data_IF_080097764392
#
_entry.id   IF_080097764392
#
_cell.length_a   1.000
_cell.length_b   1.000
_cell.length_c   1.000
_cell.angle_alpha   90.00
_cell.angle_beta   90.00
_cell.angle_gamma   90.00
#
_symmetry.space_group_name_H-M   'P 1'
#
loop_
_entity.id
_entity.type
_entity.pdbx_description
1 polymer ?
#
# COMPACT_ATOMS: atom_id res chain seq x y z
N UNK A 1 78.43 15.29 -84.18
CA UNK A 1 77.15 14.27 -84.19
C UNK A 1 76.74 14.56 -82.29
N UNK A 2 76.20 15.15 -81.75
CA UNK A 2 75.81 15.14 -80.25
C UNK A 2 74.26 14.92 -80.18
N UNK A 3 73.72 13.99 -79.55
CA UNK A 3 72.35 13.34 -79.80
C UNK A 3 71.93 14.15 -78.67
N UNK A 4 70.68 14.60 -78.34
CA UNK A 4 69.51 15.08 -77.62
C UNK A 4 68.58 14.19 -77.52
N UNK A 5 68.69 13.86 -75.72
CA UNK A 5 67.61 12.72 -75.32
C UNK A 5 66.83 14.19 -74.99
N UNK A 6 65.33 13.55 -75.19
CA UNK A 6 64.09 14.60 -74.92
C UNK A 6 63.80 13.51 -73.58
N UNK A 7 64.03 15.27 -72.50
CA UNK A 7 63.96 14.87 -71.21
C UNK A 7 62.38 16.35 -70.96
N UNK A 8 60.97 15.45 -71.57
CA UNK A 8 60.33 16.08 -70.37
C UNK A 8 58.80 15.19 -70.72
N UNK A 9 59.24 14.20 -69.84
CA UNK A 9 57.77 13.35 -69.07
C UNK A 9 57.59 14.82 -68.05
N UNK A 10 56.43 15.24 -68.33
CA UNK A 10 55.27 16.47 -67.94
C UNK A 10 54.79 15.66 -66.88
N UNK A 11 55.11 15.24 -65.42
CA UNK A 11 54.08 14.75 -64.35
C UNK A 11 52.67 16.07 -64.52
N UNK A 12 51.79 14.84 -64.78
CA UNK A 12 50.46 16.27 -64.34
C UNK A 12 50.20 16.27 -62.73
N UNK A 13 49.80 17.19 -62.85
CA UNK A 13 49.55 18.21 -61.82
C UNK A 13 48.93 17.40 -60.86
N UNK A 14 48.90 17.39 -59.59
CA UNK A 14 48.57 16.20 -58.44
C UNK A 14 46.90 16.87 -58.33
N UNK A 15 46.05 16.35 -58.60
CA UNK A 15 44.46 16.21 -58.89
C UNK A 15 44.34 16.81 -57.06
N UNK A 16 43.72 18.75 -57.37
CA UNK A 16 43.34 19.09 -56.46
C UNK A 16 41.96 18.42 -56.12
N UNK A 17 41.92 18.43 -54.49
CA UNK A 17 40.59 17.90 -53.71
C UNK A 17 40.10 19.04 -53.72
N UNK A 18 39.02 19.14 -54.18
CA UNK A 18 37.50 20.56 -53.62
C UNK A 18 37.29 20.70 -52.50
N UNK A 19 38.05 21.53 -51.87
CA UNK A 19 37.39 21.97 -50.70
C UNK A 19 36.02 22.11 -50.53
N UNK A 20 35.77 21.41 -49.51
CA UNK A 20 34.22 21.06 -49.09
C UNK A 20 34.16 22.13 -48.13
N UNK A 21 32.98 23.07 -48.25
CA UNK A 21 32.77 23.90 -47.65
C UNK A 21 32.27 23.16 -46.06
N UNK A 22 32.63 24.32 -44.91
CA UNK A 22 32.22 23.65 -43.60
C UNK A 22 31.01 23.83 -43.26
N UNK A 23 30.61 22.91 -42.34
CA UNK A 23 29.23 22.73 -42.25
C UNK A 23 29.20 23.47 -41.15
N UNK A 24 27.77 23.94 -41.14
CA UNK A 24 27.36 24.94 -39.97
C UNK A 24 27.64 24.20 -38.88
N UNK A 25 27.85 25.13 -37.31
CA UNK A 25 28.15 24.54 -36.37
C UNK A 25 26.42 23.97 -35.82
N UNK A 26 26.33 22.91 -35.00
CA UNK A 26 25.13 22.37 -34.31
C UNK A 26 24.41 23.79 -33.27
N UNK A 27 23.39 24.29 -33.79
CA UNK A 27 23.00 24.98 -32.62
C UNK A 27 22.97 24.65 -31.05
N UNK A 28 23.61 24.80 -30.27
CA UNK A 28 23.83 24.24 -28.59
C UNK A 28 22.83 24.70 -27.99
N UNK A 29 22.35 26.45 -28.36
CA UNK A 29 21.41 26.86 -27.68
C UNK A 29 19.82 26.14 -28.13
N UNK A 30 19.93 25.88 -29.45
CA UNK A 30 18.14 25.37 -29.71
C UNK A 30 18.35 24.10 -28.88
N UNK A 31 19.36 23.02 -29.03
CA UNK A 31 19.68 21.72 -28.22
C UNK A 31 19.06 21.99 -26.77
N UNK A 32 20.03 23.15 -26.10
CA UNK A 32 19.81 23.26 -24.73
C UNK A 32 18.05 23.09 -24.53
N UNK A 33 17.66 24.10 -25.25
CA UNK A 33 15.94 24.84 -25.19
C UNK A 33 15.43 23.51 -25.42
N UNK A 34 15.17 22.78 -26.18
CA UNK A 34 14.39 21.64 -26.22
C UNK A 34 14.75 20.44 -25.24
N UNK A 35 16.07 20.53 -24.34
CA UNK A 35 16.13 19.35 -23.80
C UNK A 35 15.56 19.86 -22.55
N UNK A 36 15.65 21.17 -21.87
CA UNK A 36 14.99 22.04 -20.79
C UNK A 36 13.67 21.94 -20.91
N UNK A 37 12.93 21.95 -22.13
CA UNK A 37 11.43 21.80 -22.06
C UNK A 37 11.04 20.48 -22.11
N UNK A 38 11.97 19.36 -22.55
CA UNK A 38 11.40 17.81 -22.11
C UNK A 38 11.60 17.63 -21.03
N UNK A 39 13.14 17.64 -20.25
CA UNK A 39 12.85 18.04 -18.63
C UNK A 39 11.82 18.36 -18.14
N UNK A 40 11.63 19.98 -18.37
CA UNK A 40 10.14 20.67 -17.64
C UNK A 40 8.52 19.48 -17.92
N UNK A 41 8.65 18.91 -18.97
CA UNK A 41 7.47 18.49 -19.53
C UNK A 41 7.47 17.37 -18.51
N UNK A 42 8.85 16.30 -18.38
CA UNK A 42 8.58 14.87 -18.05
C UNK A 42 8.13 15.30 -16.33
N UNK A 43 8.91 16.42 -16.27
CA UNK A 43 8.72 16.80 -14.55
C UNK A 43 7.29 17.08 -13.93
N UNK A 44 6.55 17.51 -15.09
CA UNK A 44 5.19 18.12 -14.97
C UNK A 44 4.16 17.32 -15.06
N UNK A 45 4.49 16.00 -16.13
CA UNK A 45 3.78 14.45 -16.06
C UNK A 45 3.79 13.90 -14.68
N UNK A 46 5.08 13.67 -14.29
CA UNK A 46 5.54 13.42 -12.71
C UNK A 46 4.58 14.00 -11.43
N UNK A 47 4.57 14.84 -11.57
CA UNK A 47 3.44 15.65 -10.71
C UNK A 47 2.54 15.78 -10.89
N UNK A 48 1.71 15.78 -12.07
CA UNK A 48 0.18 15.15 -12.69
C UNK A 48 -0.05 13.74 -11.75
N UNK A 49 1.13 12.61 -12.28
CA UNK A 49 1.06 11.26 -11.60
C UNK A 49 0.81 11.16 -10.20
N UNK A 50 1.81 12.14 -9.72
CA UNK A 50 1.41 12.29 -8.23
C UNK A 50 0.00 12.69 -7.45
N UNK A 51 -0.28 13.53 -8.15
CA UNK A 51 -1.15 14.47 -7.93
C UNK A 51 -2.32 13.49 -7.71
N UNK A 52 -2.44 12.91 -8.55
CA UNK A 52 -3.74 12.45 -9.08
C UNK A 52 -3.85 10.64 -8.11
N UNK A 53 -2.54 10.44 -8.10
CA UNK A 53 -2.11 9.09 -6.79
C UNK A 53 -2.56 9.72 -5.69
N UNK A 54 -2.31 10.95 -5.01
CA UNK A 54 -2.44 11.20 -3.73
C UNK A 54 -3.67 11.37 -3.91
N UNK A 55 -4.63 12.40 -4.53
CA UNK A 55 -5.88 12.94 -4.19
C UNK A 55 -6.76 10.90 -4.54
N UNK A 56 -6.01 10.14 -4.64
CA UNK A 56 -7.39 8.91 -4.43
C UNK A 56 -6.73 8.26 -3.14
N UNK A 57 -5.43 8.62 -2.78
CA UNK A 57 -5.30 8.51 -1.40
C UNK A 57 -5.73 9.27 -0.26
N UNK A 58 -5.97 10.22 -0.02
CA UNK A 58 -7.04 11.33 0.77
C UNK A 58 -8.51 10.98 0.34
N UNK A 59 -8.63 10.31 -0.81
CA UNK A 59 -10.28 9.97 -0.71
C UNK A 59 -10.59 8.22 -0.77
N UNK A 60 -9.45 7.59 -0.53
CA UNK A 60 -9.79 6.45 0.49
C UNK A 60 -9.34 6.74 2.02
N UNK A 61 -8.90 7.68 2.30
CA UNK A 61 -8.62 7.70 3.73
C UNK A 61 -9.80 8.58 4.31
N UNK A 62 -11.30 9.16 3.56
CA UNK A 62 -12.65 9.11 3.88
C UNK A 62 -13.47 7.82 3.82
N UNK A 63 -12.88 6.81 3.16
CA UNK A 63 -13.68 5.52 3.38
C UNK A 63 -13.43 4.80 4.25
N UNK A 64 -14.02 4.85 5.76
CA UNK A 64 -14.12 4.17 6.97
C UNK A 64 -13.91 2.35 6.56
N UNK A 65 -13.09 1.76 6.99
CA UNK A 65 -13.05 0.30 6.77
C UNK A 65 -14.68 -0.45 6.67
N UNK A 66 -15.54 -0.20 7.37
CA UNK A 66 -16.88 -0.48 7.05
C UNK A 66 -17.68 0.07 5.82
N UNK A 67 -17.12 1.22 5.52
CA UNK A 67 -17.77 1.43 4.50
C UNK A 67 -17.52 0.76 3.10
N UNK A 68 -16.24 1.03 2.99
CA UNK A 68 -15.40 -0.30 2.60
C UNK A 68 -15.93 -2.03 1.75
N UNK A 69 -15.83 -2.54 3.29
CA UNK A 69 -16.48 -3.70 3.40
C UNK A 69 -18.16 -3.51 2.74
N UNK A 70 -19.01 -3.06 3.72
CA UNK A 70 -19.97 -2.90 3.24
C UNK A 70 -20.39 -2.94 1.41
N UNK A 71 -19.39 -1.77 0.76
CA UNK A 71 -19.67 -2.01 -0.68
C UNK A 71 -19.09 -3.50 -1.05
N UNK A 72 -17.98 -3.56 -1.03
CA UNK A 72 -18.06 -5.15 -1.39
C UNK A 72 -18.81 -6.25 -0.95
N UNK A 73 -19.45 -6.07 0.28
CA UNK A 73 -20.32 -7.09 0.17
C UNK A 73 -21.35 -7.41 -0.34
N UNK A 74 -21.82 -5.99 -0.86
CA UNK A 74 -23.23 -5.50 -1.63
C UNK A 74 -22.52 -5.72 -3.45
N UNK A 75 -21.50 -5.69 -3.53
CA UNK A 75 -21.17 -6.05 -5.20
C UNK A 75 -21.14 -7.95 -5.22
N UNK A 76 -21.05 -8.61 -3.93
CA UNK A 76 -20.85 -10.21 -3.87
C UNK A 76 -22.48 -10.35 -3.79
N UNK A 77 -23.32 -9.87 -3.17
CA UNK A 77 -24.99 -9.84 -3.16
C UNK A 77 -25.38 -9.73 -4.94
N UNK A 78 -25.06 -8.80 -5.47
CA UNK A 78 -25.43 -8.79 -7.17
C UNK A 78 -25.13 -9.86 -7.86
N UNK A 79 -23.81 -10.75 -7.63
CA UNK A 79 -23.25 -11.38 -8.04
C UNK A 79 -23.21 -13.21 -7.45
N UNK A 80 -24.25 -12.88 -6.38
CA UNK A 80 -24.32 -14.23 -5.32
C UNK A 80 -25.01 -15.55 -6.43
N UNK A 81 -25.91 -15.21 -7.32
CA UNK A 81 -26.66 -16.39 -8.47
C UNK A 81 -25.55 -16.94 -9.30
N UNK A 82 -24.64 -16.07 -9.67
CA UNK A 82 -23.26 -16.39 -11.20
C UNK A 82 -22.30 -17.26 -10.14
N UNK A 83 -22.16 -16.95 -8.83
CA UNK A 83 -20.94 -17.53 -8.57
C UNK A 83 -21.34 -18.65 -7.77
N UNK A 84 -20.19 -19.79 -7.70
CA UNK A 84 -20.29 -21.17 -6.82
C UNK A 84 -20.35 -21.02 -5.46
N UNK A 85 -20.72 -21.58 -4.12
CA UNK A 85 -21.11 -21.60 -3.51
C UNK A 85 -20.03 -21.40 -2.09
N UNK A 86 -18.77 -22.20 -2.69
CA UNK A 86 -17.43 -22.21 -2.44
C UNK A 86 -16.69 -20.83 -2.25
N UNK A 87 -16.44 -20.14 -4.53
CA UNK A 87 -16.08 -18.78 -4.12
C UNK A 87 -16.96 -17.65 -3.39
N UNK A 88 -18.05 -17.48 -3.66
CA UNK A 88 -19.20 -16.84 -2.83
C UNK A 88 -18.56 -16.63 -1.36
N UNK A 89 -18.03 -17.81 -0.71
CA UNK A 89 -17.93 -17.91 0.97
C UNK A 89 -16.66 -17.57 0.71
N UNK A 90 -15.49 -17.81 0.17
CA UNK A 90 -14.19 -17.07 0.51
C UNK A 90 -14.43 -15.80 0.20
N UNK A 91 -14.94 -14.99 -0.89
CA UNK A 91 -15.24 -13.54 -1.06
C UNK A 91 -15.85 -12.85 0.36
N UNK A 92 -16.91 -13.11 0.19
CA UNK A 92 -17.54 -12.84 2.06
C UNK A 92 -16.54 -12.90 3.39
N UNK A 93 -16.13 -14.11 2.89
CA UNK A 93 -14.99 -14.35 4.02
C UNK A 93 -13.65 -13.06 4.32
N UNK A 94 -12.91 -12.68 2.91
CA UNK A 94 -12.26 -11.81 2.83
C UNK A 94 -12.54 -10.74 2.93
N UNK A 95 -13.79 -10.01 2.55
CA UNK A 95 -14.29 -8.79 2.49
C UNK A 95 -14.73 -8.76 4.76
N UNK A 96 -14.90 -9.58 4.69
CA UNK A 96 -15.31 -9.38 6.47
C UNK A 96 -13.07 -9.77 6.91
N UNK A 97 -12.44 -10.54 6.78
CA UNK A 97 -11.02 -10.11 7.73
C UNK A 97 -10.31 -9.12 6.86
N UNK A 98 -10.39 -8.23 5.70
CA UNK A 98 -10.22 -6.66 5.32
C UNK A 98 -10.87 -5.88 6.35
N UNK A 99 -12.04 -6.11 6.21
CA UNK A 99 -13.05 -5.12 7.39
C UNK A 99 -12.36 -5.57 8.75
N UNK A 100 -12.41 -6.28 9.80
CA UNK A 100 -11.75 -7.05 10.93
C UNK A 100 -10.27 -6.15 11.65
N UNK A 101 -9.29 -6.35 10.21
CA UNK A 101 -8.08 -5.95 10.25
C UNK A 101 -8.13 -4.32 9.83
N UNK A 102 -8.67 -3.84 9.02
CA UNK A 102 -8.92 -1.79 9.13
C UNK A 102 -9.35 -2.11 10.35
N UNK A 103 -10.18 -2.37 10.82
CA UNK A 103 -11.17 -1.63 11.76
C UNK A 103 -10.08 -2.03 12.93
N UNK A 104 -9.45 -3.22 13.63
CA UNK A 104 -8.91 -2.97 15.09
C UNK A 104 -7.36 -3.53 14.87
N UNK A 105 -7.04 -3.11 13.65
CA UNK A 105 -5.50 -3.37 13.80
C UNK A 105 -4.28 -5.13 13.37
N UNK A 106 -5.44 -6.06 14.04
CA UNK A 106 -4.87 -7.10 14.08
C UNK A 106 -4.38 -8.05 12.87
N UNK A 107 -3.45 -9.25 13.47
CA UNK A 107 -3.04 -10.25 12.51
C UNK A 107 -4.12 -11.16 11.97
N UNK A 108 -5.66 -10.79 11.70
CA UNK A 108 -7.05 -11.88 11.52
C UNK A 108 -6.41 -12.21 10.01
N UNK A 109 -5.36 -11.89 9.24
CA UNK A 109 -5.42 -12.40 7.76
C UNK A 109 -4.23 -13.63 8.36
N UNK A 110 -3.47 -14.10 9.64
CA UNK A 110 -2.15 -15.11 9.42
C UNK A 110 -2.85 -16.02 10.57
N UNK A 111 -3.86 -15.86 11.45
CA UNK A 111 -4.33 -16.99 12.47
C UNK A 111 -5.29 -17.87 11.31
N UNK A 112 -5.38 -18.55 11.90
CA UNK A 112 -6.27 -19.90 12.07
C UNK A 112 -7.50 -20.41 12.59
N UNK A 113 -8.88 -20.21 11.96
CA UNK A 113 -9.70 -20.25 12.28
C UNK A 113 -10.13 -20.38 13.97
N UNK A 114 -9.30 -21.59 14.35
CA UNK A 114 -9.29 -22.14 15.27
C UNK A 114 -8.95 -20.93 16.58
N UNK A 115 -7.70 -20.56 16.33
CA UNK A 115 -6.94 -19.70 17.23
C UNK A 115 -7.71 -18.22 17.36
N UNK A 116 -8.57 -18.05 15.78
CA UNK A 116 -9.13 -16.51 16.07
C UNK A 116 -10.62 -16.87 16.74
N UNK A 117 -11.16 -18.03 16.47
CA UNK A 117 -12.61 -18.24 17.78
C UNK A 117 -12.05 -18.20 19.28
N UNK A 118 -10.43 -19.26 19.80
CA UNK A 118 -10.34 -18.64 21.05
C UNK A 118 -9.73 -17.43 21.23
N UNK A 119 -9.29 -16.70 20.61
CA UNK A 119 -8.96 -15.43 20.68
C UNK A 119 -10.33 -14.35 20.79
N UNK A 120 -10.96 -14.59 19.83
CA UNK A 120 -12.78 -14.09 20.16
C UNK A 120 -13.38 -14.46 21.44
N UNK A 121 -13.10 -15.35 21.84
CA UNK A 121 -14.02 -16.04 23.02
C UNK A 121 -12.70 -16.06 24.17
N UNK A 122 -11.74 -15.81 24.16
CA UNK A 122 -10.92 -15.22 25.26
C UNK A 122 -10.25 -13.90 25.78
N UNK A 123 -9.58 -13.52 26.79
CA UNK A 123 -9.62 -11.77 27.26
C UNK A 123 -9.25 -11.43 26.08
N UNK A 124 -9.69 -11.30 25.35
CA UNK A 124 -9.38 -9.85 23.94
C UNK A 124 -10.58 -9.33 23.55
N UNK A 125 -12.00 -10.02 24.95
CA UNK A 125 -12.99 -8.98 24.86
C UNK A 125 -13.25 -7.61 25.12
N UNK A 126 -12.30 -7.14 25.63
CA UNK A 126 -11.56 -5.76 25.52
C UNK A 126 -11.81 -4.62 24.22
N UNK A 127 -11.41 -5.72 22.99
CA UNK A 127 -11.36 -4.83 22.04
C UNK A 127 -12.27 -5.32 20.94
N UNK A 128 -13.02 -5.80 21.14
CA UNK A 128 -14.32 -6.81 20.11
C UNK A 128 -15.51 -6.91 21.11
N UNK A 129 -16.46 -6.43 21.07
CA UNK A 129 -17.70 -5.79 21.76
C UNK A 129 -18.50 -7.49 21.57
N UNK A 130 -19.01 -8.01 22.81
CA UNK A 130 -19.47 -9.10 22.93
C UNK A 130 -20.43 -9.92 21.89
N UNK A 131 -21.32 -9.26 21.72
CA UNK A 131 -22.27 -8.79 20.33
C UNK A 131 -21.52 -9.15 19.18
N UNK A 132 -20.50 -8.75 18.95
CA UNK A 132 -20.33 -8.87 17.19
C UNK A 132 -19.40 -10.17 17.82
N UNK A 133 -18.67 -10.58 18.54
CA UNK A 133 -17.99 -12.04 18.57
C UNK A 133 -18.63 -13.04 18.74
N UNK A 134 -20.13 -13.28 18.93
CA UNK A 134 -20.64 -14.23 18.90
C UNK A 134 -21.21 -13.92 17.60
N UNK A 135 -21.70 -12.98 16.82
CA UNK A 135 -22.04 -13.05 15.26
C UNK A 135 -20.51 -13.75 14.41
N UNK A 136 -19.30 -12.91 14.63
CA UNK A 136 -18.07 -13.50 14.33
C UNK A 136 -18.12 -15.31 14.37
N UNK A 137 -18.04 -15.28 15.45
CA UNK A 137 -17.81 -16.98 15.81
C UNK A 137 -18.88 -17.94 14.77
N UNK A 138 -20.13 -17.58 14.82
CA UNK A 138 -21.38 -18.00 13.64
C UNK A 138 -20.85 -18.25 12.26
N UNK A 139 -20.39 -17.00 12.08
CA UNK A 139 -19.70 -16.55 10.42
C UNK A 139 -18.84 -17.62 10.40
N UNK A 140 -17.84 -17.57 10.98
CA UNK A 140 -16.58 -18.79 10.59
C UNK A 140 -16.77 -20.04 10.82
N UNK A 141 -17.86 -20.80 11.44
CA UNK A 141 -18.06 -21.73 11.60
C UNK A 141 -19.56 -22.20 10.34
N UNK A 142 -20.12 -21.63 9.96
CA UNK A 142 -20.94 -21.22 8.99
C UNK A 142 -20.23 -21.46 7.55
N UNK A 143 -19.15 -20.53 7.12
CA UNK A 143 -18.11 -20.23 6.22
C UNK A 143 -17.75 -21.31 6.21
N UNK A 144 -16.80 -21.87 7.14
CA UNK A 144 -16.14 -23.02 7.25
C UNK A 144 -16.78 -24.81 6.50
N UNK A 145 -18.14 -25.08 6.79
CA UNK A 145 -18.98 -25.41 6.55
C UNK A 145 -19.41 -25.72 5.20
N UNK A 146 -19.13 -24.28 4.42
CA UNK A 146 -19.40 -24.22 3.07
C UNK A 146 -18.11 -24.38 2.28
N UNK A 147 -16.95 -24.12 2.69
CA UNK A 147 -15.72 -24.00 2.40
C UNK A 147 -15.50 -25.70 1.81
N UNK A 148 -15.40 -26.20 2.91
CA UNK A 148 -14.67 -27.52 3.53
C UNK A 148 -15.88 -28.77 3.78
N UNK A 149 -17.20 -28.53 4.05
CA UNK A 149 -18.09 -29.61 4.41
C UNK A 149 -18.77 -29.64 3.28
N UNK A 150 -18.84 -29.04 2.15
CA UNK A 150 -19.97 -28.78 1.00
C UNK A 150 -21.45 -29.52 1.22
N UNK A 151 -21.83 -28.75 1.60
CA UNK A 151 -23.01 -29.69 2.31
C UNK A 151 -24.21 -29.60 1.15
N UNK A 152 -25.33 -30.29 0.90
CA UNK A 152 -26.25 -30.28 0.03
C UNK A 152 -27.00 -29.27 -0.45
N UNK A 153 -27.09 -28.45 0.96
CA UNK A 153 -28.03 -26.99 0.87
C UNK A 153 -27.01 -26.18 0.94
N UNK A 154 -25.95 -26.01 0.48
CA UNK A 154 -24.66 -24.73 0.37
C UNK A 154 -25.12 -23.78 -0.10
N UNK A 155 -25.95 -23.82 -1.70
CA UNK A 155 -26.56 -22.51 -2.04
C UNK A 155 -27.22 -21.76 -1.38
N UNK A 156 -28.38 -22.67 -0.49
CA UNK A 156 -29.41 -21.87 0.38
C UNK A 156 -28.58 -21.38 1.57
N UNK A 157 -27.31 -21.60 1.95
CA UNK A 157 -26.64 -21.35 3.06
C UNK A 157 -25.92 -19.50 2.64
N UNK A 158 -25.66 -19.33 1.52
CA UNK A 158 -25.26 -18.58 1.20
C UNK A 158 -25.64 -17.17 1.23
N UNK A 159 -27.08 -16.50 1.16
CA UNK A 159 -27.71 -15.37 2.05
C UNK A 159 -27.69 -15.26 3.58
N UNK A 160 -27.73 -16.66 3.92
CA UNK A 160 -27.22 -16.16 6.19
C UNK A 160 -25.82 -15.90 6.20
N UNK A 161 -24.93 -16.12 5.41
CA UNK A 161 -23.69 -15.97 5.54
C UNK A 161 -23.36 -14.60 5.33
N UNK A 162 -23.77 -14.00 4.37
CA UNK A 162 -23.75 -12.44 3.81
C UNK A 162 -24.49 -11.70 4.54
N UNK A 163 -25.71 -12.01 5.00
CA UNK A 163 -26.44 -11.46 5.83
C UNK A 163 -25.50 -11.32 7.34
N UNK A 164 -25.20 -12.25 7.62
CA UNK A 164 -24.38 -12.46 9.06
C UNK A 164 -22.97 -11.20 9.26
N UNK A 165 -22.08 -11.31 7.64
CA UNK A 165 -21.41 -10.71 7.66
C UNK A 165 -21.62 -8.95 7.39
N UNK A 166 -22.67 -8.87 6.95
CA UNK A 166 -23.22 -7.37 6.58
C UNK A 166 -24.06 -7.06 8.45
N UNK A 167 -24.30 -7.63 9.08
CA UNK A 167 -24.46 -7.44 10.42
C UNK A 167 -23.37 -7.16 11.26
N UNK A 168 -22.44 -8.09 10.82
CA UNK A 168 -21.14 -7.56 11.81
C UNK A 168 -20.48 -6.54 11.55
N UNK A 169 -20.75 -5.98 10.14
CA UNK A 169 -20.38 -4.70 10.16
C UNK A 169 -20.92 -3.70 10.41
N UNK A 170 -22.36 -3.25 10.36
CA UNK A 170 -23.03 -2.32 11.09
C UNK A 170 -23.19 -2.13 12.40
N UNK A 171 -22.52 -3.16 13.19
CA UNK A 171 -22.93 -3.21 14.32
C UNK A 171 -21.88 -3.15 15.16
N UNK A 172 -20.91 -2.62 14.64
CA UNK A 172 -19.65 -1.76 15.47
C UNK A 172 -19.40 0.06 15.15
N UNK A 173 -19.49 0.08 16.80
CA UNK A 173 -19.79 1.72 16.69
C UNK A 173 -18.33 2.23 16.12
N UNK A 174 -18.46 3.74 15.57
CA UNK A 174 -17.33 4.64 15.46
C UNK A 174 -16.15 4.24 16.43
N UNK A 175 -15.17 4.13 15.72
CA UNK A 175 -14.49 4.68 17.03
C UNK A 175 -14.07 5.55 18.09
N UNK A 176 -14.25 6.10 19.00
CA UNK A 176 -14.43 6.75 20.20
C UNK A 176 -12.99 8.47 19.31
N UNK A 177 -14.21 9.35 19.59
CA UNK A 177 -13.17 10.42 18.97
C UNK A 177 -11.91 10.16 19.64
N UNK A 178 -10.67 10.54 18.94
CA UNK A 178 -9.54 10.78 19.59
C UNK A 178 -9.59 11.48 20.83
N UNK A 179 -9.63 11.02 21.93
CA UNK A 179 -9.18 11.80 22.87
C UNK A 179 -7.89 12.92 23.18
N UNK A 180 -9.32 14.51 23.05
CA UNK A 180 -8.42 15.40 23.19
C UNK A 180 -6.86 15.37 23.71
N UNK A 181 -6.15 15.26 22.40
CA UNK A 181 -4.54 15.41 23.26
C UNK A 181 -4.23 15.99 24.08
N UNK A 182 -4.36 15.52 25.77
CA UNK A 182 -3.63 16.00 26.57
C UNK A 182 -3.01 16.75 26.65
N UNK A 183 -3.10 18.13 26.75
CA UNK A 183 -1.51 19.30 26.13
C UNK A 183 -0.73 18.24 27.50
N UNK A 184 0.61 17.97 26.54
CA UNK A 184 1.80 17.92 27.66
C UNK A 184 1.99 18.45 28.50
N UNK A 185 1.53 17.59 29.60
CA UNK A 185 1.65 18.63 30.97
C UNK A 185 3.23 18.71 31.13
N UNK A 186 3.78 19.61 31.15
CA UNK A 186 4.97 20.36 31.68
C UNK A 186 6.21 19.13 32.23
N UNK A 187 6.83 19.43 31.14
CA UNK A 187 8.10 18.50 31.21
C UNK A 187 9.02 19.75 31.98
N UNK A 188 8.69 20.19 32.58
CA UNK A 188 9.53 21.33 33.89
C UNK A 188 10.06 20.89 35.55
N UNK A 189 10.00 19.13 35.63
CA UNK A 189 10.46 18.82 36.76
C UNK A 189 12.29 18.33 36.68
N UNK A 190 13.00 19.76 37.08
CA UNK A 190 14.10 20.07 37.66
C UNK A 190 14.63 19.32 38.31
N UNK A 191 15.37 17.85 37.73
CA UNK A 191 16.25 17.02 39.39
C UNK A 191 17.27 17.86 39.84
N UNK A 192 16.86 17.38 41.08
CA UNK A 192 18.24 18.17 42.10
C UNK A 192 18.77 16.58 41.99
N UNK A 193 20.52 17.60 42.50
CA UNK A 193 21.40 16.33 42.29
C UNK A 193 21.73 15.56 43.07
N UNK A 194 21.97 14.55 43.45
CA UNK A 194 21.86 13.42 44.54
C UNK A 194 23.43 13.09 44.05
N UNK A 195 24.35 13.65 44.42
CA UNK A 195 26.13 13.29 45.08
C UNK A 195 25.85 13.53 46.67
N UNK A 196 26.12 11.79 46.55
CA UNK A 196 26.10 11.07 48.41
C UNK A 196 27.51 10.12 48.27
N UNK A 197 28.65 10.99 48.79
CA UNK A 197 30.00 10.55 49.13
C UNK A 197 30.22 9.48 49.62
N UNK A 198 30.61 8.38 49.19
CA UNK A 198 30.86 7.00 49.77
C UNK A 198 32.15 6.97 50.83
N UNK A 199 32.18 7.38 52.01
CA UNK A 199 32.80 6.93 53.36
C UNK A 199 33.37 5.92 53.04
N UNK A 200 34.96 5.95 53.23
CA UNK A 200 35.92 4.42 53.36
C UNK A 200 35.80 4.00 54.77
N UNK A 201 36.09 2.66 54.64
CA UNK A 201 35.99 2.24 56.30
C UNK A 201 37.73 2.12 56.82
N UNK A 202 37.72 2.88 58.17
CA UNK A 202 38.92 3.21 58.86
C UNK A 202 39.38 1.68 59.18
N UNK A 203 40.41 0.98 59.01
CA UNK A 203 41.18 -0.19 59.74
C UNK A 203 41.68 0.15 60.59
N UNK A 204 41.20 -0.39 61.76
CA UNK A 204 41.79 -0.52 63.46
C UNK A 204 41.41 -1.67 63.99
N UNK A 205 42.24 -3.03 64.04
CA UNK A 205 43.27 -3.02 64.88
C UNK A 205 43.15 -3.57 66.45
#
# INVERSE_FOLDING_TARGET
MISFSPILAQDAPPDIRDVIAPEAPPNYLLMAVVGLCGLLFLAAITMLIVMILRSQARKRAELTPGAIARKRLEALRARAAEMPPNSFSLGVSEALKDYLNGRFGDAFRFETSEEFLERVSGMAAGRLPEKIGAGVAKFVTLSDEIKFGRPPDAEARKAPLLELALEIVNHVPPPPPPLPRRPAAGGAGKRPGRGAKRGAPTRKG
#
